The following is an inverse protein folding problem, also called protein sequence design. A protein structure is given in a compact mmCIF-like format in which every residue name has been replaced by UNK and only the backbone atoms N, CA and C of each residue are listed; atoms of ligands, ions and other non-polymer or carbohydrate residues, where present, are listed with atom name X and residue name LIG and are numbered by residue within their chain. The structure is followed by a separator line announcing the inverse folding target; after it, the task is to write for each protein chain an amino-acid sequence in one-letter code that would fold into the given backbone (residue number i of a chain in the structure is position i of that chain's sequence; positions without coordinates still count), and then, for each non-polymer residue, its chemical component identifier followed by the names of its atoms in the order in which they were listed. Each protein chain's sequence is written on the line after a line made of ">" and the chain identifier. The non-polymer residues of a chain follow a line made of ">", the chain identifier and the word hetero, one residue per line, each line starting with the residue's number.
data_IF_842896061852
#
_entry.id   IF_842896061852
#
_cell.length_a   1.000
_cell.length_b   1.000
_cell.length_c   1.000
_cell.angle_alpha   90.00
_cell.angle_beta   90.00
_cell.angle_gamma   90.00
#
_symmetry.space_group_name_H-M   'P 1'
#
loop_
_entity.id
_entity.type
_entity.pdbx_description
1 polymer ?
#
# COMPACT_ATOMS: atom_id res chain seq x y z
N UNK A 1 11.80 -0.29 -5.42
CA UNK A 1 10.99 -1.62 -6.01
C UNK A 1 11.16 -2.77 -5.51
N UNK A 2 10.04 -3.44 -4.78
CA UNK A 2 10.27 -4.66 -3.77
C UNK A 2 10.88 -5.49 -5.04
N UNK A 3 12.17 -6.74 -4.89
CA UNK A 3 12.49 -7.61 -6.07
C UNK A 3 11.39 -8.50 -6.15
N UNK A 4 11.49 -8.96 -7.23
CA UNK A 4 10.45 -10.87 -7.61
C UNK A 4 8.88 -10.82 -7.42
N UNK A 5 8.39 -11.85 -7.76
CA UNK A 5 6.81 -11.84 -7.77
C UNK A 5 6.36 -12.02 -6.76
N UNK A 6 4.93 -12.15 -6.34
CA UNK A 6 3.92 -12.09 -5.88
C UNK A 6 3.98 -13.77 -4.85
N UNK A 7 4.86 -14.98 -5.78
CA UNK A 7 4.80 -16.15 -4.90
C UNK A 7 6.54 -16.18 -4.14
N UNK A 8 7.34 -15.18 -5.21
CA UNK A 8 8.53 -15.32 -4.68
C UNK A 8 8.65 -14.38 -2.84
N UNK A 9 7.83 -13.05 -3.09
CA UNK A 9 8.03 -12.46 -1.91
C UNK A 9 7.25 -13.21 -0.61
N UNK A 10 5.98 -13.78 -0.97
CA UNK A 10 4.93 -14.81 -0.04
C UNK A 10 6.11 -15.83 0.88
N UNK A 11 6.49 -16.26 0.11
CA UNK A 11 7.94 -17.48 0.30
C UNK A 11 8.91 -16.85 1.03
N UNK A 12 9.50 -15.27 0.92
CA UNK A 12 10.51 -15.06 1.31
C UNK A 12 9.53 -14.60 3.36
N UNK A 13 8.84 -14.03 2.70
CA UNK A 13 8.01 -13.61 4.09
C UNK A 13 7.40 -14.58 4.88
N UNK A 14 7.24 -15.89 4.64
CA UNK A 14 7.28 -17.56 5.48
C UNK A 14 8.62 -17.78 6.23
N UNK A 15 9.77 -17.65 5.51
CA UNK A 15 11.26 -17.69 6.24
C UNK A 15 11.28 -17.10 7.74
N UNK A 16 10.23 -15.89 8.17
CA UNK A 16 10.39 -15.09 9.13
C UNK A 16 8.85 -15.23 9.70
N UNK A 17 8.77 -15.82 9.38
CA UNK A 17 7.17 -16.24 10.39
C UNK A 17 5.93 -15.71 10.09
N UNK A 18 5.83 -14.78 8.93
CA UNK A 18 4.87 -13.60 8.35
C UNK A 18 3.51 -14.74 8.59
N UNK A 19 2.77 -14.46 9.12
CA UNK A 19 1.06 -15.29 9.79
C UNK A 19 0.22 -14.55 8.92
N UNK A 20 -0.26 -13.11 8.89
CA UNK A 20 -1.39 -12.60 8.40
C UNK A 20 -1.20 -12.59 6.63
N UNK A 21 -2.06 -12.65 5.98
CA UNK A 21 -2.45 -12.20 4.74
C UNK A 21 -1.98 -11.45 3.96
N UNK A 22 -1.09 -11.42 2.80
CA UNK A 22 -0.09 -10.44 2.30
C UNK A 22 -0.99 -10.22 0.77
N UNK A 23 -1.33 -8.85 0.41
CA UNK A 23 -2.10 -8.61 -0.86
C UNK A 23 -0.97 -8.44 -2.08
N UNK A 24 -0.89 -8.67 -3.09
CA UNK A 24 -0.29 -8.49 -4.43
C UNK A 24 0.68 -7.01 -4.88
N UNK A 25 1.97 -7.47 -4.95
CA UNK A 25 2.32 -6.30 -5.46
C UNK A 25 1.47 -5.64 -5.93
N UNK A 26 1.84 -4.19 -5.91
CA UNK A 26 1.08 -3.04 -6.84
C UNK A 26 1.63 -1.81 -6.44
N UNK A 27 1.20 -1.33 -7.52
CA UNK A 27 1.74 0.46 -7.54
C UNK A 27 1.12 0.98 -6.69
N UNK A 28 1.67 1.74 -5.93
CA UNK A 28 1.35 3.10 -5.04
C UNK A 28 1.24 4.52 -5.19
N UNK A 29 2.16 4.56 -6.18
CA UNK A 29 2.39 6.02 -6.76
C UNK A 29 2.49 6.17 -8.43
N UNK A 30 2.26 7.20 -9.05
CA UNK A 30 2.38 7.04 -10.57
C UNK A 30 0.94 6.91 -10.59
N UNK A 31 0.72 7.00 -12.38
CA UNK A 31 -0.70 7.18 -12.82
C UNK A 31 -1.22 5.76 -13.22
N UNK A 32 -0.38 4.98 -12.77
CA UNK A 32 -0.62 3.04 -12.58
C UNK A 32 -1.15 3.12 -11.01
N UNK A 33 -0.71 3.72 -10.38
CA UNK A 33 -1.38 3.18 -8.88
C UNK A 33 -2.32 2.73 -8.73
N UNK A 34 -3.01 1.84 -7.74
CA UNK A 34 -4.06 0.91 -7.97
C UNK A 34 -5.06 1.87 -7.18
N UNK A 35 -6.41 1.93 -7.69
CA UNK A 35 -7.45 2.88 -7.15
C UNK A 35 -7.59 3.04 -5.90
N UNK A 36 -7.15 2.34 -4.90
CA UNK A 36 -7.37 2.31 -3.70
C UNK A 36 -6.10 3.34 -2.97
N UNK A 37 -5.13 3.21 -3.65
CA UNK A 37 -3.92 3.96 -3.22
C UNK A 37 -4.16 5.45 -3.51
N UNK A 38 -4.63 5.77 -5.00
CA UNK A 38 -5.26 7.14 -5.34
C UNK A 38 -5.89 7.66 -4.05
N UNK A 39 -7.50 6.90 -3.93
CA UNK A 39 -8.39 7.12 -3.26
C UNK A 39 -7.72 7.38 -1.82
N UNK A 40 -6.86 6.65 -1.21
CA UNK A 40 -6.28 6.99 0.62
C UNK A 40 -5.22 8.14 0.20
N UNK A 41 -4.50 8.78 -0.71
CA UNK A 41 -3.93 10.01 -0.93
C UNK A 41 -4.56 11.46 -1.49
N UNK A 42 -6.18 11.05 -1.43
CA UNK A 42 -6.68 12.40 -1.47
C UNK A 42 -7.54 12.47 -0.21
N UNK A 43 -7.25 11.66 1.05
CA UNK A 43 -8.33 11.47 2.18
C UNK A 43 -7.33 12.98 2.99
N UNK A 44 -8.18 12.89 3.91
CA UNK A 44 -7.72 14.29 4.57
C UNK A 44 -6.56 14.15 5.30
N UNK A 45 -6.30 12.56 6.06
CA UNK A 45 -5.03 12.33 6.56
C UNK A 45 -4.22 11.52 5.79
N UNK A 46 -3.72 10.86 4.49
CA UNK A 46 -3.18 11.01 3.36
C UNK A 46 -2.72 12.03 2.84
N UNK A 47 -3.69 13.00 2.76
CA UNK A 47 -2.57 14.32 1.91
C UNK A 47 -1.62 14.82 2.35
N UNK A 48 -0.21 14.71 2.03
CA UNK A 48 1.15 15.49 2.34
C UNK A 48 0.83 16.71 2.21
N UNK A 49 1.75 17.46 2.66
CA UNK A 49 2.26 18.89 2.79
C UNK A 49 3.08 19.36 1.43
N UNK A 50 3.22 18.95 0.87
CA UNK A 50 4.31 19.17 -0.28
C UNK A 50 3.98 17.78 -1.21
N UNK A 51 2.91 17.97 -1.97
CA UNK A 51 2.53 16.70 -2.75
C UNK A 51 1.79 15.40 -2.24
N UNK A 52 1.05 14.81 -2.77
CA UNK A 52 0.17 12.97 -2.57
C UNK A 52 0.37 12.30 -3.04
N UNK A 53 2.02 11.82 -2.50
CA UNK A 53 3.18 10.95 -2.90
C UNK A 53 3.15 9.92 -1.39
N UNK A 54 2.68 9.11 -1.80
CA UNK A 54 3.36 7.47 -0.36
C UNK A 54 5.24 7.67 -0.89
N UNK A 55 5.47 8.54 0.87
CA UNK A 55 7.10 8.37 1.14
C UNK A 55 7.53 7.25 1.31
N UNK A 56 8.84 6.59 1.20
CA UNK A 56 9.47 5.54 0.94
C UNK A 56 9.26 5.23 2.43
N UNK A 57 9.73 3.65 2.77
CA UNK A 57 9.73 2.96 3.92
C UNK A 57 8.62 3.94 4.97
N UNK A 58 7.17 3.55 5.16
CA UNK A 58 6.09 3.23 5.65
C UNK A 58 5.48 4.38 6.14
N UNK A 59 4.60 4.61 5.15
CA UNK A 59 2.92 5.62 5.07
C UNK A 59 2.23 4.60 5.90
N UNK A 60 1.74 5.42 7.18
CA UNK A 60 0.07 4.56 8.14
C UNK A 60 -1.18 5.70 7.29
N UNK A 61 -1.68 4.91 7.00
CA UNK A 61 -3.46 5.50 6.85
C UNK A 61 -4.28 5.03 7.79
N UNK A 62 -4.66 5.88 8.52
CA UNK A 62 -5.90 5.05 9.75
C UNK A 62 -6.95 5.90 9.10
N UNK A 63 -7.78 5.22 8.37
CA UNK A 63 -9.03 6.13 7.71
C UNK A 63 -10.17 5.25 8.70
N UNK A 64 -11.52 5.88 9.38
CA UNK A 64 -12.45 5.55 10.78
C UNK A 64 -13.83 5.30 9.27
N UNK A 65 -13.37 5.80 8.30
CA UNK A 65 -14.83 5.92 7.22
C UNK A 65 -14.32 5.16 6.39
N UNK A 66 -13.61 4.09 6.28
CA UNK A 66 -13.38 2.88 5.53
C UNK A 66 -15.13 2.62 4.26
N UNK A 67 -15.29 3.29 3.17
CA UNK A 67 -16.17 3.03 2.35
C UNK A 67 -16.63 0.85 2.70
N UNK A 68 -17.81 0.53 2.74
CA UNK A 68 -18.18 -0.66 2.88
C UNK A 68 -18.15 -1.41 1.98
N UNK A 69 -17.14 -1.05 0.90
CA UNK A 69 -17.17 -1.84 -0.22
C UNK A 69 -15.64 -1.78 -1.03
N UNK A 70 -15.00 -1.69 -0.08
CA UNK A 70 -13.12 -1.91 0.11
C UNK A 70 -12.72 -2.65 0.52
#
# INVERSE_FOLDING_TARGET
>A
MEPGDNAQIKAFAENYGVKFDMYSKIDVNGDDAHPLWKWMKDQPKGRGTLGNAIKWNFTKVIEKDLPAYL
#
